data_IF_383314904861
#
_entry.id   IF_383314904861
#
_cell.length_a   1.000
_cell.length_b   1.000
_cell.length_c   1.000
_cell.angle_alpha   90.00
_cell.angle_beta   90.00
_cell.angle_gamma   90.00
#
_symmetry.space_group_name_H-M   'P 1'
#
loop_
_entity.id
_entity.type
_entity.pdbx_description
1 polymer ?
#
# COMPACT_ATOMS: atom_id res chain seq x y z
N UNK A 1 2.66 5.03 6.75
CA UNK A 1 2.94 4.17 6.90
C UNK A 1 4.84 4.32 6.95
N UNK A 2 5.47 3.58 8.28
CA UNK A 2 6.60 4.14 8.24
C UNK A 2 7.46 2.18 7.88
N UNK A 3 8.55 2.28 7.52
CA UNK A 3 9.24 1.02 6.97
C UNK A 3 9.33 0.01 7.72
N UNK A 4 9.56 0.47 9.41
CA UNK A 4 9.69 -0.71 10.51
C UNK A 4 8.12 -1.18 10.55
N UNK A 5 7.70 -0.66 10.83
CA UNK A 5 6.23 -1.47 11.22
C UNK A 5 5.79 -2.31 10.13
N UNK A 6 5.54 -2.04 8.68
CA UNK A 6 5.66 -3.00 7.68
C UNK A 6 6.25 -4.09 7.62
N UNK A 7 7.47 -4.21 8.02
CA UNK A 7 8.42 -5.30 8.12
C UNK A 7 7.97 -6.48 9.46
N UNK A 8 7.54 -5.64 10.80
CA UNK A 8 7.65 -6.35 11.86
C UNK A 8 5.98 -6.62 11.87
N UNK A 9 4.77 -6.26 10.87
CA UNK A 9 3.33 -6.79 10.41
C UNK A 9 3.89 -7.75 9.78
N UNK A 10 4.74 -8.19 9.09
CA UNK A 10 5.23 -9.18 8.13
C UNK A 10 4.53 -8.61 6.63
N UNK A 11 4.60 -7.67 5.93
CA UNK A 11 4.02 -7.25 4.70
C UNK A 11 5.13 -7.05 4.13
N UNK A 12 6.58 -7.39 4.20
CA UNK A 12 7.53 -7.06 3.45
C UNK A 12 8.93 -8.08 3.97
N UNK A 13 9.15 -9.20 3.28
CA UNK A 13 9.98 -9.65 3.42
C UNK A 13 11.23 -9.25 4.67
N UNK A 14 12.56 -9.95 5.38
CA UNK A 14 13.39 -8.76 5.79
C UNK A 14 13.68 -10.12 6.33
N UNK A 15 15.00 -9.61 6.23
CA UNK A 15 16.73 -10.32 7.22
C UNK A 15 16.89 -10.01 8.41
N UNK A 16 16.78 -10.22 9.59
CA UNK A 16 17.49 -9.51 10.63
C UNK A 16 18.75 -9.88 10.67
N UNK A 17 20.14 -9.58 10.51
CA UNK A 17 21.38 -9.17 10.90
C UNK A 17 21.75 -9.03 12.10
N UNK A 18 21.86 -9.11 13.04
CA UNK A 18 22.20 -8.31 14.39
C UNK A 18 21.19 -7.41 14.66
N UNK A 19 21.96 -6.17 15.00
CA UNK A 19 20.49 -4.98 15.28
C UNK A 19 20.30 -4.58 13.67
N UNK A 20 20.38 -4.96 12.37
CA UNK A 20 19.99 -4.51 11.15
C UNK A 20 19.04 -5.40 10.44
N UNK A 21 17.83 -4.56 9.95
CA UNK A 21 17.04 -5.31 8.86
C UNK A 21 17.51 -5.10 7.67
N UNK A 22 17.67 -6.21 7.32
CA UNK A 22 18.15 -6.28 5.73
C UNK A 22 17.11 -6.70 4.94
N UNK A 23 16.59 -5.64 3.21
CA UNK A 23 15.53 -5.79 3.22
C UNK A 23 16.16 -5.47 1.30
N UNK A 24 15.45 -6.90 0.74
CA UNK A 24 15.72 -6.91 -1.08
C UNK A 24 15.42 -5.37 -1.51
N UNK A 25 15.79 -4.48 -2.33
CA UNK A 25 15.12 -3.39 -2.49
C UNK A 25 13.94 -3.71 -3.76
N UNK A 26 13.45 -4.94 -4.57
CA UNK A 26 12.77 -5.33 -5.32
C UNK A 26 11.32 -5.58 -4.65
N UNK A 27 11.59 -6.06 -3.24
CA UNK A 27 10.56 -6.39 -2.55
C UNK A 27 9.58 -5.37 -2.13
N UNK A 28 10.58 -3.77 -1.79
CA UNK A 28 10.02 -2.59 -1.20
C UNK A 28 9.49 -2.32 -2.56
N UNK A 29 9.91 -2.19 -3.67
CA UNK A 29 9.32 -1.78 -4.54
C UNK A 29 8.02 -1.77 -5.26
N UNK A 30 8.06 -3.85 -5.15
CA UNK A 30 7.00 -4.06 -5.15
C UNK A 30 5.96 -4.03 -4.12
N UNK A 31 5.91 -4.18 -3.00
CA UNK A 31 5.32 -3.42 -1.98
C UNK A 31 4.52 -2.24 -2.38
N UNK A 32 5.65 -1.39 -2.79
CA UNK A 32 4.88 0.13 -3.18
C UNK A 32 4.51 0.30 -4.28
N UNK A 33 4.52 -0.32 -5.08
CA UNK A 33 3.94 -0.59 -6.71
C UNK A 33 2.36 -1.19 -6.24
N UNK A 34 2.25 -2.09 -5.56
CA UNK A 34 0.80 -2.83 -5.20
C UNK A 34 -0.13 -1.24 -4.35
N UNK A 35 1.01 -1.11 -3.47
CA UNK A 35 -0.23 -0.35 -2.44
C UNK A 35 -0.76 1.31 -3.36
N UNK A 36 -0.41 1.46 -4.64
CA UNK A 36 -0.70 2.57 -5.17
C UNK A 36 -1.25 1.95 -6.26
N UNK A 37 -1.64 0.67 -6.50
CA UNK A 37 -2.55 -0.28 -7.47
C UNK A 37 -3.88 -0.43 -6.50
N UNK A 38 -3.60 -0.36 -4.93
CA UNK A 38 -4.80 -0.58 -4.13
C UNK A 38 -5.29 0.59 -4.30
N UNK A 39 -4.38 1.86 -3.49
CA UNK A 39 -4.82 3.37 -3.69
C UNK A 39 -5.29 3.92 -4.59
N UNK A 40 -5.01 3.75 -6.28
CA UNK A 40 -6.23 3.70 -7.15
C UNK A 40 -7.48 3.41 -7.62
N UNK A 41 -7.29 2.07 -7.44
CA UNK A 41 -8.95 1.13 -7.39
C UNK A 41 -9.56 1.68 -5.45
N UNK A 42 -9.09 2.32 -4.56
CA UNK A 42 -10.10 2.63 -3.49
C UNK A 42 -10.46 4.19 -3.54
N UNK A 43 -9.93 4.88 -4.56
CA UNK A 43 -10.39 6.33 -5.48
C UNK A 43 -11.31 6.12 -6.45
N UNK A 44 -11.05 5.10 -7.68
CA UNK A 44 -11.79 4.82 -8.73
C UNK A 44 -13.61 4.23 -8.14
N UNK A 45 -13.82 3.74 -6.54
CA UNK A 45 -14.86 2.85 -6.04
C UNK A 45 -15.08 3.80 -5.37
N UNK A 46 -14.50 5.08 -4.65
CA UNK A 46 -15.21 6.11 -3.82
C UNK A 46 -15.86 7.21 -5.02
N UNK A 47 -15.04 7.11 -6.77
CA UNK A 47 -15.62 7.93 -7.73
C UNK A 47 -17.11 7.32 -7.97
N UNK A 48 -17.01 6.18 -8.07
CA UNK A 48 -18.03 4.86 -8.46
C UNK A 48 -19.69 4.93 -7.39
N UNK A 49 -18.98 5.13 -6.55
CA UNK A 49 -19.87 5.37 -5.26
C UNK A 49 -20.51 6.58 -4.69
N UNK A 50 -19.96 7.91 -5.13
CA UNK A 50 -20.47 9.06 -5.43
C UNK A 50 -21.53 9.39 -6.65
N UNK A 51 -20.78 8.90 -7.62
CA UNK A 51 -21.90 8.69 -8.89
C UNK A 51 -22.93 8.13 -8.69
N UNK A 52 -22.74 6.83 -8.17
CA UNK A 52 -24.31 6.04 -7.31
C UNK A 52 -25.31 6.44 -6.59
N UNK A 53 -24.71 7.52 -5.74
CA UNK A 53 -24.99 8.30 -4.61
C UNK A 53 -25.90 9.95 -5.45
N UNK A 54 -25.44 9.75 -6.69
CA UNK A 54 -26.18 11.20 -7.32
C UNK A 54 -25.95 12.17 -7.06
N UNK A 55 -24.61 12.32 -6.54
CA UNK A 55 -24.19 13.78 -6.00
C UNK A 55 -23.57 14.48 -7.26
N UNK A 56 -24.21 14.55 -8.28
CA UNK A 56 -23.82 14.87 -9.29
C UNK A 56 -24.75 15.48 -10.17
N UNK A 57 -26.37 15.39 -9.29
CA UNK A 57 -27.09 16.11 -9.95
C UNK A 57 -27.71 17.21 -9.61
N UNK A 58 -26.57 18.52 -10.65
CA UNK A 58 -26.83 19.91 -10.19
C UNK A 58 -26.47 20.41 -11.53
#
# INVERSE_FOLDING_TARGET
>A
PYLVKLLEEGKIEYTKVGKHRRIKYEDVIRYKQKMKEEQKKHLIDIMNADEELGLYDS
#
